data_IF_002155448340
#
_entry.id   IF_002155448340
#
_cell.length_a   1.000
_cell.length_b   1.000
_cell.length_c   1.000
_cell.angle_alpha   90.00
_cell.angle_beta   90.00
_cell.angle_gamma   90.00
#
_symmetry.space_group_name_H-M   'P 1'
#
loop_
_entity.id
_entity.type
_entity.pdbx_description
1 polymer ?
#
# COMPACT_ATOMS: atom_id res chain seq x y z
N UNK A 1 0.19 3.82 -20.93
CA UNK A 1 0.46 3.74 -19.90
C UNK A 1 1.26 3.43 -19.00
N UNK A 2 1.06 3.83 -17.57
CA UNK A 2 2.58 3.61 -16.61
C UNK A 2 3.28 2.20 -16.32
N UNK A 3 4.40 1.80 -16.61
CA UNK A 3 4.58 0.41 -15.81
C UNK A 3 5.27 -0.04 -14.48
N UNK A 4 4.95 -0.82 -14.32
CA UNK A 4 5.83 -1.71 -12.82
C UNK A 4 6.89 -2.34 -13.17
N UNK A 5 7.91 -1.99 -12.16
CA UNK A 5 8.86 -2.53 -12.07
C UNK A 5 9.62 -4.37 -12.64
N UNK A 6 7.86 -4.79 -12.56
CA UNK A 6 7.71 -6.18 -12.91
C UNK A 6 6.96 -6.47 -14.26
N UNK A 7 6.29 -5.64 -14.84
CA UNK A 7 5.89 -5.71 -16.53
C UNK A 7 6.90 -6.32 -17.22
N UNK A 8 8.12 -6.56 -17.72
CA UNK A 8 8.88 -7.10 -18.27
C UNK A 8 8.94 -8.68 -17.89
N UNK A 9 8.51 -8.64 -16.44
CA UNK A 9 9.04 -10.33 -16.05
C UNK A 9 7.30 -10.56 -16.54
N UNK A 10 6.44 -9.84 -16.25
CA UNK A 10 4.95 -10.30 -16.51
C UNK A 10 4.92 -10.45 -18.30
N UNK A 11 5.38 -9.85 -19.26
CA UNK A 11 5.64 -10.21 -20.48
C UNK A 11 5.90 -11.52 -21.03
N UNK A 12 7.13 -11.17 -20.27
CA UNK A 12 8.16 -12.94 -20.73
C UNK A 12 7.60 -13.96 -20.12
N UNK A 13 6.52 -13.86 -19.27
CA UNK A 13 5.59 -15.45 -18.71
C UNK A 13 4.55 -15.31 -19.33
N UNK A 14 4.40 -14.59 -20.39
CA UNK A 14 3.41 -14.63 -21.16
C UNK A 14 1.68 -14.41 -20.33
N UNK A 15 1.94 -13.18 -19.29
CA UNK A 15 0.97 -12.84 -19.02
C UNK A 15 0.18 -12.07 -20.64
N UNK A 16 -1.22 -12.19 -19.95
CA UNK A 16 -2.26 -11.25 -20.93
C UNK A 16 -2.37 -9.70 -19.65
N UNK A 17 -2.06 -8.73 -20.38
CA UNK A 17 -1.72 -7.46 -20.36
C UNK A 17 -2.94 -6.42 -20.55
N UNK A 18 -3.53 -5.38 -19.38
CA UNK A 18 -4.39 -4.38 -19.57
C UNK A 18 -3.70 -3.45 -19.22
N UNK A 19 -4.95 -2.34 -19.18
CA UNK A 19 -4.68 -1.11 -18.46
C UNK A 19 -5.93 -1.21 -17.59
N UNK A 20 -4.97 -0.91 -16.15
CA UNK A 20 -5.73 -1.04 -15.07
C UNK A 20 -5.24 0.35 -14.18
N UNK A 21 -6.20 0.81 -13.47
CA UNK A 21 -5.72 2.26 -13.28
C UNK A 21 -4.58 3.49 -13.45
N UNK A 22 -4.61 3.55 -14.49
CA UNK A 22 -3.21 4.08 -15.40
C UNK A 22 -1.66 3.25 -16.20
N UNK A 23 -1.89 2.16 -15.46
CA UNK A 23 -0.90 0.87 -15.22
C UNK A 23 -1.15 0.15 -16.44
N UNK A 24 -0.33 -0.72 -17.22
CA UNK A 24 0.06 -1.87 -18.01
C UNK A 24 0.20 -3.53 -16.91
N UNK A 25 -1.50 -4.04 -17.03
CA UNK A 25 -0.91 -5.15 -15.78
C UNK A 25 -1.33 -6.17 -16.03
N UNK A 26 -0.81 -7.21 -15.03
CA UNK A 26 -0.66 -8.28 -15.90
C UNK A 26 -2.88 -8.83 -15.35
N UNK A 27 -3.50 -9.47 -16.34
CA UNK A 27 -4.73 -9.96 -15.69
C UNK A 27 -4.61 -11.45 -15.75
N UNK A 28 -3.86 -12.45 -16.38
CA UNK A 28 -3.62 -13.69 -15.94
C UNK A 28 -2.22 -14.17 -16.80
N UNK A 29 -2.06 -15.01 -16.64
CA UNK A 29 -1.08 -16.13 -17.08
C UNK A 29 -2.04 -17.14 -17.59
N UNK A 30 -2.29 -18.37 -16.95
CA UNK A 30 -2.63 -19.37 -17.36
C UNK A 30 -4.43 -19.56 -17.23
N UNK A 31 -4.74 -18.24 -16.99
CA UNK A 31 -6.52 -18.36 -16.50
C UNK A 31 -6.95 -18.15 -15.50
N UNK A 32 -7.98 -17.19 -15.24
CA UNK A 32 -8.61 -16.66 -14.22
C UNK A 32 -8.81 -18.08 -12.94
N UNK A 33 -9.40 -18.67 -13.30
CA UNK A 33 -10.73 -20.21 -13.10
C UNK A 33 -9.24 -20.76 -12.02
N UNK A 34 -8.10 -20.65 -13.08
CA UNK A 34 -6.74 -21.46 -12.20
C UNK A 34 -6.53 -21.37 -11.12
N UNK A 35 -5.77 -19.74 -11.70
CA UNK A 35 -4.96 -18.70 -10.73
C UNK A 35 -5.96 -18.89 -9.58
N UNK A 36 -6.99 -18.16 -9.80
CA UNK A 36 -8.10 -18.51 -8.11
C UNK A 36 -8.09 -19.51 -7.42
N UNK A 37 -8.02 -20.57 -7.99
CA UNK A 37 -7.70 -22.02 -7.30
C UNK A 37 -6.57 -21.87 -6.94
N UNK A 38 -5.53 -21.87 -7.42
CA UNK A 38 -4.02 -21.58 -6.95
C UNK A 38 -4.08 -20.70 -5.80
N UNK A 39 -4.26 -19.80 -5.83
CA UNK A 39 -4.36 -19.04 -4.58
C UNK A 39 -5.55 -19.48 -3.45
N UNK A 40 -6.40 -20.22 -3.93
CA UNK A 40 -6.81 -20.55 -2.36
C UNK A 40 -6.97 -21.85 -2.08
N UNK A 41 -5.83 -22.56 -2.46
CA UNK A 41 -5.55 -23.88 -2.60
C UNK A 41 -3.52 -23.72 -1.93
N UNK A 42 -3.01 -23.27 -3.13
CA UNK A 42 -1.81 -22.81 -2.60
C UNK A 42 -1.16 -21.54 -2.01
N UNK A 43 -0.51 -21.26 -3.30
CA UNK A 43 -0.05 -19.48 -3.18
C UNK A 43 -0.24 -18.88 -4.45
N UNK A 44 -0.67 -17.70 -4.56
CA UNK A 44 -0.39 -16.80 -5.97
C UNK A 44 0.83 -15.79 -4.68
N UNK A 45 1.45 -14.90 -6.25
CA UNK A 45 1.71 -13.30 -6.09
C UNK A 45 1.15 -12.51 -6.87
N UNK A 46 0.88 -11.44 -6.61
CA UNK A 46 0.36 -10.22 -6.82
C UNK A 46 0.97 -9.02 -7.00
N UNK A 47 1.42 -8.43 -8.41
CA UNK A 47 1.88 -7.29 -8.59
C UNK A 47 0.66 -5.91 -8.26
N UNK A 48 0.94 -5.54 -7.13
CA UNK A 48 0.17 -4.50 -6.77
C UNK A 48 1.32 -3.23 -6.49
N UNK A 49 2.62 -2.73 -7.43
CA UNK A 49 3.11 -1.75 -7.55
C UNK A 49 2.61 -0.69 -8.25
N UNK A 50 1.53 -0.75 -8.56
CA UNK A 50 0.61 0.10 -9.14
C UNK A 50 -0.12 1.07 -7.80
N UNK A 51 -0.11 0.41 -7.03
CA UNK A 51 -0.53 1.78 -5.54
C UNK A 51 0.32 2.59 -5.37
N UNK A 52 -0.15 3.61 -4.59
CA UNK A 52 0.63 4.73 -3.72
C UNK A 52 1.08 4.57 -2.58
N UNK A 53 2.22 5.44 -2.36
CA UNK A 53 3.05 5.13 -1.19
C UNK A 53 3.42 6.68 -0.65
N UNK A 54 3.14 6.95 0.86
CA UNK A 54 2.94 8.22 0.60
C UNK A 54 3.58 7.79 2.64
N UNK A 55 5.15 8.95 2.68
CA UNK A 55 5.29 9.12 3.83
C UNK A 55 5.14 10.66 4.64
N UNK A 56 4.74 10.15 5.73
CA UNK A 56 4.31 11.03 6.61
C UNK A 56 5.02 11.14 8.05
N UNK A 57 6.38 12.34 8.28
CA UNK A 57 7.06 11.87 8.78
C UNK A 57 7.31 13.46 10.04
N UNK A 58 7.63 13.36 11.06
CA UNK A 58 8.01 14.50 12.10
C UNK A 58 7.04 14.36 12.97
N UNK A 59 7.13 14.92 14.05
CA UNK A 59 6.59 15.55 15.51
C UNK A 59 5.20 15.92 15.27
N UNK A 60 4.62 16.29 14.35
CA UNK A 60 3.47 16.43 13.87
C UNK A 60 2.76 15.46 12.61
N UNK A 61 3.28 14.48 12.56
CA UNK A 61 3.02 13.53 11.62
C UNK A 61 1.47 12.81 12.32
N UNK A 62 1.36 12.52 13.80
CA UNK A 62 0.45 12.08 14.32
C UNK A 62 -0.93 12.72 14.31
N UNK A 63 -0.55 13.92 14.58
CA UNK A 63 -1.27 15.03 14.53
C UNK A 63 -2.33 14.98 13.07
N UNK A 64 -1.47 15.23 12.34
CA UNK A 64 -1.96 14.94 10.56
C UNK A 64 -3.00 13.70 10.82
N UNK A 65 -2.43 12.85 10.73
CA UNK A 65 -3.53 11.39 10.87
C UNK A 65 -4.67 11.29 11.47
N UNK A 66 -4.33 11.59 12.82
CA UNK A 66 -5.69 11.57 13.52
C UNK A 66 -6.78 12.95 12.72
N UNK A 67 -6.18 14.27 12.19
CA UNK A 67 -7.07 14.96 11.52
C UNK A 67 -7.57 14.31 10.41
N UNK A 68 -7.34 13.69 9.47
CA UNK A 68 -7.47 13.48 8.32
C UNK A 68 -7.84 11.84 8.08
N UNK A 69 -7.54 11.10 9.00
CA UNK A 69 -8.28 9.48 9.10
C UNK A 69 -9.50 9.50 9.67
N UNK A 70 -10.08 8.43 9.74
CA UNK A 70 -11.57 7.81 10.53
C UNK A 70 -11.19 7.29 11.33
N UNK A 71 -10.17 6.80 11.51
CA UNK A 71 -9.05 5.92 12.47
C UNK A 71 -8.56 6.37 13.56
N UNK A 72 -8.44 6.64 14.43
CA UNK A 72 -7.42 7.26 15.68
C UNK A 72 -5.89 6.31 15.54
N UNK A 73 -5.13 6.62 14.86
CA UNK A 73 -3.65 6.32 14.50
C UNK A 73 -3.41 6.39 16.12
N UNK A 74 -3.22 7.18 17.02
CA UNK A 74 -2.94 6.97 18.41
C UNK A 74 -2.65 5.64 18.60
N UNK A 75 -3.81 4.91 18.60
CA UNK A 75 -4.36 3.67 19.20
C UNK A 75 -2.88 2.75 18.21
N UNK A 76 -2.08 2.91 17.29
CA UNK A 76 -1.07 2.22 16.50
C UNK A 76 -0.13 2.45 17.60
N UNK A 77 0.78 1.14 17.56
CA UNK A 77 2.45 0.57 18.22
C UNK A 77 3.19 0.53 16.85
N UNK A 78 4.25 0.67 16.88
CA UNK A 78 5.55 0.55 16.04
C UNK A 78 5.13 -1.09 15.07
N UNK A 79 4.96 -0.86 14.06
CA UNK A 79 4.77 -2.07 13.28
C UNK A 79 3.43 -2.66 13.08
N UNK A 80 2.44 -1.73 13.90
CA UNK A 80 0.72 -1.81 13.45
C UNK A 80 0.42 -1.41 12.66
N UNK A 81 -0.48 -1.87 12.13
CA UNK A 81 -1.16 -1.40 10.51
C UNK A 81 -2.69 -1.09 10.69
N UNK A 82 -3.05 -0.09 10.00
CA UNK A 82 -4.88 0.52 10.45
C UNK A 82 -5.31 0.55 8.60
N UNK A 83 -6.46 -0.39 8.96
CA UNK A 83 -7.33 0.52 7.69
C UNK A 83 -7.87 1.52 7.64
N UNK A 84 -7.87 2.87 7.22
CA UNK A 84 -8.76 4.00 7.72
C UNK A 84 -9.68 4.31 6.20
N UNK A 85 -10.57 5.19 6.12
CA UNK A 85 -10.89 6.46 5.48
C UNK A 85 -10.16 7.47 5.40
N UNK A 86 -10.22 8.13 4.20
CA UNK A 86 -10.09 9.90 4.63
C UNK A 86 -11.27 10.92 4.03
N UNK A 87 -11.57 11.17 5.20
CA UNK A 87 -13.35 11.73 4.94
C UNK A 87 -12.85 13.43 4.31
N UNK A 88 -13.81 13.72 3.61
CA UNK A 88 -13.76 14.77 2.82
C UNK A 88 -14.22 16.22 3.59
N UNK A 89 -14.69 15.85 4.24
CA UNK A 89 -15.84 17.04 5.58
C UNK A 89 -16.84 17.02 5.31
N UNK A 90 -17.37 16.51 4.10
CA UNK A 90 -19.06 16.75 3.66
C UNK A 90 -19.55 15.67 3.69
N UNK A 91 -19.36 14.85 4.48
CA UNK A 91 -20.03 13.45 4.29
C UNK A 91 -20.02 12.71 3.51
N UNK A 92 -18.64 12.55 2.70
CA UNK A 92 -18.16 11.36 1.59
C UNK A 92 -16.84 11.21 2.14
N UNK A 93 -16.09 10.51 1.06
CA UNK A 93 -14.52 9.72 1.77
C UNK A 93 -13.82 10.17 0.40
N UNK A 94 -12.56 10.72 0.51
CA UNK A 94 -11.44 10.90 -0.70
C UNK A 94 -11.30 9.40 -0.77
N UNK A 95 -10.61 9.04 0.07
CA UNK A 95 -9.91 7.81 -0.31
C UNK A 95 -10.48 6.58 1.12
N UNK A 96 -10.31 5.60 0.58
CA UNK A 96 -9.66 4.09 1.71
C UNK A 96 -8.56 3.97 1.96
N UNK A 97 -7.44 3.83 2.78
CA UNK A 97 -6.04 3.53 2.78
C UNK A 97 -5.60 2.96 3.98
N UNK A 98 -4.23 2.06 3.82
CA UNK A 98 -3.75 1.30 5.02
C UNK A 98 -2.93 2.35 5.42
N UNK A 99 -2.55 2.99 6.90
CA UNK A 99 -1.55 3.65 7.95
C UNK A 99 -0.77 2.64 8.70
N UNK A 100 0.48 2.77 8.22
CA UNK A 100 1.30 1.91 8.98
C UNK A 100 2.48 2.67 9.67
N UNK A 101 2.52 2.40 11.11
CA UNK A 101 3.14 3.03 12.02
C UNK A 101 4.64 2.19 12.32
N UNK A 102 5.67 3.09 11.02
CA UNK A 102 6.74 2.76 11.51
C UNK A 102 7.79 3.05 12.77
N UNK A 103 7.52 4.10 13.08
CA UNK A 103 7.86 4.56 14.62
C UNK A 103 6.88 5.47 14.85
N UNK A 104 6.96 6.35 15.90
CA UNK A 104 6.67 7.14 16.87
C UNK A 104 6.11 8.69 16.05
N UNK A 105 7.17 8.82 15.15
CA UNK A 105 7.32 10.24 13.96
C UNK A 105 7.00 9.53 12.78
N UNK A 106 6.84 8.21 12.25
CA UNK A 106 7.34 8.16 10.76
C UNK A 106 6.54 6.70 10.47
N UNK A 107 5.21 7.48 9.43
CA UNK A 107 3.79 7.05 9.20
C UNK A 107 4.08 6.34 7.41
N UNK A 108 3.85 5.22 7.25
CA UNK A 108 3.44 5.12 5.86
C UNK A 108 2.17 5.11 5.30
N UNK A 109 1.14 5.63 4.49
CA UNK A 109 0.67 5.49 3.96
C UNK A 109 0.40 4.92 2.27
N UNK A 110 -0.59 3.59 2.56
CA UNK A 110 -0.68 2.71 1.04
C UNK A 110 -2.14 3.26 0.64
N UNK A 111 -1.87 3.81 -0.49
CA UNK A 111 -3.41 5.03 -1.27
C UNK A 111 -3.70 3.66 -2.74
N UNK A 112 -4.77 3.94 -2.84
CA UNK A 112 -5.52 3.17 -4.06
C UNK A 112 -5.45 3.94 -5.71
N UNK A 113 -4.57 3.29 -6.30
CA UNK A 113 -3.86 4.00 -7.74
C UNK A 113 -4.43 5.08 -8.39
N UNK A 114 -5.73 4.80 -8.40
CA UNK A 114 -6.29 5.69 -8.74
C UNK A 114 -6.73 7.09 -8.44
N UNK A 115 -5.96 7.04 -7.06
CA UNK A 115 -6.70 8.35 -6.23
C UNK A 115 -4.90 8.69 -5.57
N UNK A 116 -4.19 8.46 -5.62
CA UNK A 116 -2.63 8.95 -5.64
C UNK A 116 -2.50 10.56 -5.57
N UNK A 117 -3.01 11.06 -6.78
CA UNK A 117 -2.75 12.38 -6.72
C UNK A 117 -3.54 13.22 -6.17
N UNK A 118 -4.77 12.61 -6.05
CA UNK A 118 -6.18 12.88 -4.98
C UNK A 118 -5.36 13.04 -3.81
N UNK A 119 -5.33 11.52 -3.41
CA UNK A 119 -4.98 11.78 -1.97
C UNK A 119 -3.81 12.39 -0.99
N UNK A 120 -2.74 12.95 -2.38
CA UNK A 120 -1.30 13.65 -2.28
C UNK A 120 -1.81 14.53 -1.95
N UNK A 121 -2.91 15.68 -2.56
CA UNK A 121 -3.19 16.96 -3.13
C UNK A 121 -3.89 17.21 -1.04
N UNK A 122 -5.01 16.12 -0.69
CA UNK A 122 -5.64 16.05 0.53
C UNK A 122 -4.77 16.24 1.67
N UNK A 123 -3.62 15.49 1.34
CA UNK A 123 -2.74 15.61 2.50
C UNK A 123 -1.73 16.56 2.44
N UNK A 124 -1.23 16.74 1.32
CA UNK A 124 -0.56 18.59 1.44
C UNK A 124 -1.61 19.77 1.88
N UNK A 125 -2.43 19.60 1.66
CA UNK A 125 -3.71 20.51 2.08
C UNK A 125 -3.75 20.38 3.43
N UNK A 126 -4.39 19.46 4.40
CA UNK A 126 -4.30 19.19 5.25
C UNK A 126 -2.92 19.82 6.30
N UNK A 127 -1.99 19.12 5.80
CA UNK A 127 -0.72 19.34 6.19
C UNK A 127 -0.01 20.59 6.69
N UNK A 128 -0.57 21.16 5.71
CA UNK A 128 0.05 23.05 5.94
C UNK A 128 -0.59 23.43 7.79
N UNK A 129 -1.43 23.19 8.01
CA UNK A 129 -2.26 23.67 9.61
C UNK A 129 -1.20 22.43 10.06
N UNK A 130 -0.63 21.54 10.12
CA UNK A 130 0.39 20.82 10.98
C UNK A 130 1.76 20.93 10.88
N UNK A 131 2.02 22.56 9.97
CA UNK A 131 3.51 22.74 9.42
C UNK A 131 4.44 21.73 8.91
N UNK A 132 3.77 20.34 8.28
CA UNK A 132 4.34 19.54 7.58
C UNK A 132 4.22 20.06 5.98
N UNK A 133 5.46 20.15 5.37
CA UNK A 133 5.43 20.45 4.01
C UNK A 133 6.51 19.27 3.02
N UNK A 134 5.89 19.47 1.61
CA UNK A 134 6.02 18.63 0.50
C UNK A 134 7.72 18.49 0.65
N UNK A 135 7.88 17.35 0.16
CA UNK A 135 9.52 17.06 0.13
C UNK A 135 10.38 16.94 1.33
N UNK A 136 9.51 16.66 2.69
CA UNK A 136 10.01 17.46 4.10
C UNK A 136 9.76 16.22 4.68
N UNK A 137 8.36 16.80 5.17
CA UNK A 137 7.63 15.70 6.39
C UNK A 137 6.57 14.70 5.53
N UNK A 138 6.38 15.42 4.07
CA UNK A 138 5.56 14.82 3.23
C UNK A 138 6.34 14.02 1.80
N UNK A 139 6.27 12.93 1.90
CA UNK A 139 6.70 12.56 0.69
C UNK A 139 6.01 11.68 -0.15
N UNK A 140 6.09 11.83 -1.48
CA UNK A 140 5.32 10.83 -2.41
C UNK A 140 5.97 9.91 -2.95
N UNK A 141 6.15 8.20 -2.79
CA UNK A 141 7.47 7.65 -2.66
C UNK A 141 6.46 6.84 -3.73
N UNK A 142 5.86 6.76 -4.10
CA UNK A 142 4.69 5.58 -5.11
C UNK A 142 5.90 5.32 -6.55
N UNK A 143 6.25 6.32 -6.76
CA UNK A 143 7.29 5.84 -8.04
C UNK A 143 8.56 5.07 -7.89
N UNK A 144 8.83 4.97 -6.38
CA UNK A 144 10.43 4.22 -5.81
C UNK A 144 9.96 3.00 -5.29
N UNK A 145 8.90 2.62 -4.99
CA UNK A 145 8.64 1.67 -4.07
C UNK A 145 7.43 0.32 -4.86
N UNK A 146 8.22 -0.87 -5.05
CA UNK A 146 7.83 -1.86 -5.56
C UNK A 146 6.73 -2.53 -4.14
N UNK A 147 5.68 -3.24 -4.71
CA UNK A 147 4.80 -3.88 -3.70
C UNK A 147 4.23 -5.15 -4.19
N UNK A 148 4.70 -6.55 -3.60
CA UNK A 148 4.19 -7.68 -3.62
C UNK A 148 3.04 -8.06 -2.50
N UNK A 149 1.96 -8.57 -3.30
CA UNK A 149 1.10 -9.37 -2.98
C UNK A 149 1.28 -10.22 -2.81
N UNK A 150 1.90 -11.43 -1.53
CA UNK A 150 2.02 -13.00 -1.10
C UNK A 150 0.40 -13.58 -0.54
N UNK A 151 -0.43 -14.06 -1.61
CA UNK A 151 -1.13 -15.09 -0.45
C UNK A 151 -1.83 -16.54 -1.20
N UNK A 152 -2.72 -17.54 -0.22
CA UNK A 152 -2.75 -18.06 0.07
C UNK A 152 -2.34 -18.98 1.46
N UNK A 153 -2.59 -20.09 1.31
CA UNK A 153 -2.20 -21.00 2.62
C UNK A 153 -0.93 -21.37 2.37
N UNK A 154 0.20 -21.47 1.69
CA UNK A 154 1.28 -21.88 1.74
C UNK A 154 1.94 -20.54 1.60
N UNK A 155 1.68 -19.18 1.41
CA UNK A 155 1.89 -18.13 1.28
C UNK A 155 3.41 -17.71 2.43
N UNK A 156 3.52 -17.58 3.67
CA UNK A 156 4.33 -17.37 4.76
C UNK A 156 5.39 -18.60 4.33
N UNK A 157 4.62 -19.87 4.53
CA UNK A 157 6.06 -20.70 3.81
C UNK A 157 7.28 -20.35 3.02
N UNK A 158 6.33 -19.77 2.05
CA UNK A 158 7.43 -19.31 0.43
C UNK A 158 7.85 -18.28 0.87
N UNK A 159 7.65 -16.91 1.58
CA UNK A 159 7.92 -16.29 2.25
C UNK A 159 9.10 -15.98 3.42
N UNK A 160 9.20 -17.20 4.06
CA UNK A 160 9.63 -17.74 5.07
C UNK A 160 11.41 -18.03 4.33
N UNK A 161 11.27 -18.90 3.38
CA UNK A 161 12.12 -19.21 2.68
C UNK A 161 12.98 -18.45 1.67
N UNK A 162 12.81 -17.33 1.69
CA UNK A 162 13.03 -16.40 1.17
C UNK A 162 13.65 -15.02 1.94
N UNK A 163 13.21 -15.22 3.37
CA UNK A 163 13.55 -14.62 4.70
C UNK A 163 13.46 -14.96 5.34
N UNK A 164 14.83 -15.59 5.76
CA UNK A 164 15.36 -16.28 6.83
C UNK A 164 15.30 -15.94 8.22
N UNK A 165 15.54 -14.34 8.16
CA UNK A 165 16.04 -13.63 9.60
C UNK A 165 14.84 -13.28 10.28
N UNK A 166 13.89 -13.25 9.14
CA UNK A 166 12.44 -12.80 9.93
C UNK A 166 11.85 -13.79 10.20
N UNK A 167 10.92 -14.12 11.81
CA UNK A 167 9.93 -15.06 12.13
C UNK A 167 8.60 -14.71 11.45
N UNK A 168 8.19 -14.90 10.67
CA UNK A 168 6.86 -14.17 10.06
C UNK A 168 5.88 -15.44 10.76
N UNK A 169 6.39 -16.39 11.13
CA UNK A 169 5.27 -16.86 12.45
C UNK A 169 4.64 -15.83 13.44
N UNK A 170 5.49 -14.73 13.89
CA UNK A 170 5.42 -14.00 15.01
C UNK A 170 4.60 -12.84 14.05
N UNK A 171 4.70 -12.77 12.91
CA UNK A 171 3.16 -11.29 12.85
C UNK A 171 2.14 -11.46 13.05
N UNK A 172 1.79 -11.34 13.60
CA UNK A 172 0.35 -10.41 13.73
C UNK A 172 -0.70 -10.01 12.83
N UNK A 173 -1.80 -10.58 12.85
CA UNK A 173 -2.94 -9.50 11.60
C UNK A 173 -2.72 -8.09 11.73
N UNK A 174 -2.36 -7.71 10.94
CA UNK A 174 -2.11 -6.22 10.47
C UNK A 174 -1.05 -5.59 11.11
N UNK A 175 0.11 -5.93 11.14
CA UNK A 175 1.90 -6.40 11.47
C UNK A 175 2.67 -6.43 10.33
#
# INVERSE_FOLDING_TARGET
MKTTPFTPYHIRNGARMAGFAGYDMPIEFTGINDEHTAVRARAGVFDVSHMGEIWVKGPRALDLLRYVGSNDAASLYDGKIQYACLPNGRGGIVDDILVYRIDAETYLLVVNAANVEKDWNHLVAAGERFGLRPGRELYNASDEIAQLAVQGPLAMRIVQRLCPAADLGKLAYYT
#
